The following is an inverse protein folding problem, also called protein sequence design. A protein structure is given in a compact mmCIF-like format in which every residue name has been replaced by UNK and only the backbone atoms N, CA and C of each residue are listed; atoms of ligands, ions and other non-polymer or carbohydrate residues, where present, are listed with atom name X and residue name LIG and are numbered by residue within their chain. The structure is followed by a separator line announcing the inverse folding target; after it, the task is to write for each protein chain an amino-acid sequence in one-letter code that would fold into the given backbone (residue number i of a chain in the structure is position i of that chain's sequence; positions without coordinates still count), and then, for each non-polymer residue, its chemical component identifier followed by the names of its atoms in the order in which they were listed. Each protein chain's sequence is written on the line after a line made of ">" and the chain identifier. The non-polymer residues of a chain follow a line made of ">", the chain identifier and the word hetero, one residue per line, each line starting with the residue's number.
data_IF_083359298488
#
_entry.id   IF_083359298488
#
_cell.length_a   1.000
_cell.length_b   1.000
_cell.length_c   1.000
_cell.angle_alpha   90.00
_cell.angle_beta   90.00
_cell.angle_gamma   90.00
#
_symmetry.space_group_name_H-M   'P 1'
#
loop_
_entity.id
_entity.type
_entity.pdbx_description
1 polymer ?
#
# COMPACT_ATOMS: atom_id res chain seq x y z
N UNK A 1 -4.06 -7.27 -6.77
CA UNK A 1 -3.56 -8.36 -6.87
C UNK A 1 -3.07 -8.50 -8.19
N UNK A 2 -2.40 -7.67 -8.76
CA UNK A 2 -2.19 -8.02 -10.11
C UNK A 2 -0.64 -7.61 -9.91
N UNK A 3 0.13 -7.04 -8.81
CA UNK A 3 1.86 -7.38 -8.27
C UNK A 3 1.87 -8.97 -8.14
N UNK A 4 0.58 -9.58 -7.33
CA UNK A 4 0.79 -11.10 -6.70
C UNK A 4 0.56 -12.10 -7.67
N UNK A 5 -0.42 -11.92 -8.71
CA UNK A 5 -0.57 -12.57 -9.83
C UNK A 5 -0.52 -12.61 -11.25
N UNK A 6 0.34 -10.95 -11.43
CA UNK A 6 0.53 -10.69 -12.94
C UNK A 6 -0.90 -10.63 -13.65
N UNK A 7 -0.35 -9.67 -14.49
CA UNK A 7 -1.99 -9.51 -15.32
C UNK A 7 -1.58 -10.12 -16.97
N UNK A 8 -2.33 -10.84 -17.70
CA UNK A 8 -1.96 -11.93 -18.82
C UNK A 8 -2.46 -10.74 -19.90
N UNK A 9 -1.93 -10.30 -20.92
CA UNK A 9 -2.57 -9.73 -22.46
C UNK A 9 -4.18 -10.87 -22.96
N UNK A 10 -4.66 -10.12 -23.14
CA UNK A 10 -6.09 -10.72 -23.30
C UNK A 10 -6.07 -11.82 -24.67
N UNK A 11 -5.15 -11.80 -25.45
CA UNK A 11 -4.64 -13.15 -26.44
C UNK A 11 -3.50 -13.88 -25.71
N UNK A 12 -3.13 -13.55 -24.69
CA UNK A 12 -2.54 -14.90 -24.18
C UNK A 12 -3.24 -16.40 -23.83
N UNK A 13 -2.61 -17.22 -24.55
CA UNK A 13 -2.58 -18.87 -24.52
C UNK A 13 -1.96 -19.10 -23.40
N UNK A 14 -0.89 -18.90 -22.85
CA UNK A 14 -0.20 -19.10 -21.67
C UNK A 14 0.74 -18.30 -20.73
N UNK A 15 1.27 -18.51 -19.51
CA UNK A 15 1.74 -17.92 -18.59
C UNK A 15 3.36 -17.10 -19.04
N UNK A 16 3.34 -17.01 -20.50
CA UNK A 16 4.77 -16.98 -20.64
C UNK A 16 5.29 -15.12 -19.94
N UNK A 17 4.39 -14.59 -19.70
CA UNK A 17 4.37 -13.17 -19.49
C UNK A 17 4.35 -12.76 -18.26
N UNK A 18 4.45 -13.93 -17.39
CA UNK A 18 4.04 -13.74 -16.39
C UNK A 18 5.51 -13.67 -15.19
N UNK A 19 6.09 -12.94 -14.42
CA UNK A 19 7.53 -13.42 -14.08
C UNK A 19 7.38 -14.76 -13.13
N UNK A 20 8.53 -15.31 -12.85
CA UNK A 20 8.70 -17.19 -12.26
C UNK A 20 7.71 -16.59 -10.80
N UNK A 21 7.81 -15.99 -10.15
CA UNK A 21 6.79 -15.74 -8.83
C UNK A 21 5.48 -15.36 -9.21
N UNK A 22 5.17 -14.95 -10.04
CA UNK A 22 3.83 -14.67 -10.15
C UNK A 22 2.80 -16.11 -10.86
N UNK A 23 3.42 -16.47 -11.41
CA UNK A 23 3.60 -18.36 -12.05
C UNK A 23 3.33 -19.27 -11.05
N UNK A 24 4.47 -18.95 -9.93
CA UNK A 24 4.42 -19.86 -8.82
C UNK A 24 2.74 -19.57 -7.78
N UNK A 25 2.88 -18.10 -7.72
CA UNK A 25 1.57 -17.92 -6.77
C UNK A 25 0.39 -18.43 -7.37
N UNK A 26 0.24 -18.58 -8.61
CA UNK A 26 -0.90 -19.64 -9.10
C UNK A 26 -0.79 -20.56 -9.10
N UNK A 27 0.17 -21.45 -9.62
CA UNK A 27 0.15 -22.61 -9.13
C UNK A 27 -0.23 -22.95 -7.88
N UNK A 28 0.25 -22.22 -6.89
CA UNK A 28 0.21 -22.49 -5.28
C UNK A 28 -1.38 -22.66 -4.81
N UNK A 29 -1.89 -21.53 -5.37
CA UNK A 29 -3.99 -21.43 -5.23
C UNK A 29 -4.17 -22.78 -5.88
N UNK A 30 -4.08 -23.26 -6.88
CA UNK A 30 -4.54 -24.67 -7.86
C UNK A 30 -3.89 -25.81 -6.65
N UNK A 31 -2.56 -25.66 -6.20
CA UNK A 31 -2.09 -26.92 -5.54
C UNK A 31 -3.46 -26.95 -4.33
N UNK A 32 -3.39 -25.69 -3.37
CA UNK A 32 -4.07 -25.34 -2.27
C UNK A 32 -5.77 -26.06 -2.52
N UNK A 33 -6.08 -25.93 -3.65
CA UNK A 33 -7.68 -25.81 -4.10
C UNK A 33 -7.61 -27.69 -4.12
N UNK A 34 -6.80 -28.06 -5.26
CA UNK A 34 -6.68 -29.78 -5.25
C UNK A 34 -6.38 -30.29 -3.90
N UNK A 35 -5.40 -30.03 -2.91
CA UNK A 35 -6.00 -30.49 -1.47
C UNK A 35 -6.87 -30.29 -0.89
N UNK A 36 -7.69 -29.40 -1.03
CA UNK A 36 -8.90 -29.08 -0.24
C UNK A 36 -10.23 -29.94 -1.28
N UNK A 37 -10.04 -30.31 -1.94
CA UNK A 37 -10.72 -30.86 -2.92
C UNK A 37 -10.30 -32.50 -2.50
N UNK A 38 -9.03 -32.84 -2.23
CA UNK A 38 -8.48 -34.37 -2.13
C UNK A 38 -9.41 -34.93 -0.99
N UNK A 39 -9.03 -33.61 0.55
CA UNK A 39 -9.30 -33.67 1.65
C UNK A 39 -10.68 -33.74 2.05
N UNK A 40 -11.46 -33.10 1.38
CA UNK A 40 -12.73 -33.32 1.55
C UNK A 40 -13.19 -34.81 0.82
N UNK A 41 -13.06 -35.11 -0.39
CA UNK A 41 -13.16 -36.34 -1.00
C UNK A 41 -12.98 -37.60 0.05
N UNK A 42 -11.99 -37.39 0.76
CA UNK A 42 -12.11 -38.38 1.73
C UNK A 42 -12.57 -38.51 3.17
N UNK A 43 -13.35 -36.94 3.35
CA UNK A 43 -14.51 -37.45 4.31
C UNK A 43 -15.64 -37.63 3.57
N UNK A 44 -16.17 -37.96 2.48
CA UNK A 44 -17.39 -37.89 1.87
C UNK A 44 -18.28 -37.35 1.61
N UNK A 45 -17.27 -35.48 1.40
CA UNK A 45 -18.18 -34.29 0.71
C UNK A 45 -17.74 -33.79 -0.57
N UNK A 46 -18.18 -33.71 -1.25
CA UNK A 46 -18.16 -33.18 -2.46
C UNK A 46 -18.13 -31.36 -2.46
N UNK A 47 -16.83 -30.72 -2.59
CA UNK A 47 -16.94 -29.34 -2.67
C UNK A 47 -16.71 -28.93 -4.32
N UNK A 48 -17.55 -27.64 -4.32
CA UNK A 48 -17.29 -27.44 -5.81
C UNK A 48 -16.67 -25.96 -6.00
N UNK A 49 -15.43 -26.30 -7.43
CA UNK A 49 -14.09 -26.20 -8.10
C UNK A 49 -14.19 -24.65 -7.43
N UNK A 50 -15.25 -23.59 -7.88
CA UNK A 50 -15.45 -22.34 -8.12
C UNK A 50 -15.55 -22.14 -6.15
N UNK A 51 -15.92 -22.19 -5.35
CA UNK A 51 -15.61 -22.51 -3.82
C UNK A 51 -14.74 -22.23 -3.71
N UNK A 52 -13.93 -23.42 -3.96
CA UNK A 52 -12.87 -24.01 -3.34
C UNK A 52 -11.39 -23.22 -3.94
N UNK A 53 -11.61 -22.99 -5.03
CA UNK A 53 -10.42 -22.32 -5.70
C UNK A 53 -10.77 -20.41 -4.75
N UNK A 54 -11.76 -20.07 -4.45
CA UNK A 54 -12.06 -18.78 -3.38
C UNK A 54 -11.03 -19.07 -2.40
N UNK A 55 -11.83 -20.06 -1.36
CA UNK A 55 -11.02 -20.56 -0.51
C UNK A 55 -9.44 -20.75 -0.18
N UNK A 56 -9.14 -21.41 -1.43
CA UNK A 56 -7.26 -21.57 -1.62
C UNK A 56 -6.92 -19.76 -1.74
N UNK A 57 -7.48 -19.43 -2.60
CA UNK A 57 -7.43 -17.66 -2.94
C UNK A 57 -6.82 -17.11 -1.47
N UNK A 58 -8.05 -17.53 -1.08
CA UNK A 58 -7.88 -16.26 0.29
C UNK A 58 -6.81 -16.55 1.29
N UNK A 59 -6.78 -17.86 1.48
CA UNK A 59 -6.09 -19.03 2.79
C UNK A 59 -4.61 -18.64 2.09
N UNK A 60 -3.79 -18.50 0.82
CA UNK A 60 -2.68 -18.11 0.57
C UNK A 60 -2.94 -16.37 0.36
N UNK A 61 -3.63 -15.89 0.10
CA UNK A 61 -3.60 -14.04 0.25
C UNK A 61 -3.52 -13.78 1.32
N UNK A 62 -4.37 -14.11 2.40
CA UNK A 62 -4.38 -13.73 3.77
C UNK A 62 -2.89 -13.46 4.40
N UNK A 63 -1.99 -13.92 4.60
CA UNK A 63 -0.96 -13.67 5.38
C UNK A 63 0.13 -12.46 4.70
N UNK A 64 -0.39 -12.36 3.15
CA UNK A 64 0.68 -11.04 2.22
C UNK A 64 -0.70 -10.07 2.58
N UNK A 65 -1.84 -10.09 2.64
CA UNK A 65 -2.61 -9.13 3.04
C UNK A 65 -2.51 -8.39 4.13
N UNK A 66 -1.89 -9.52 5.26
CA UNK A 66 -1.38 -8.71 6.79
C UNK A 66 -0.17 -8.08 6.64
N UNK A 67 0.57 -8.90 5.99
CA UNK A 67 1.78 -8.25 5.61
C UNK A 67 1.71 -6.82 5.44
N UNK A 68 1.29 -6.47 3.64
CA UNK A 68 0.91 -5.31 3.48
C UNK A 68 0.17 -4.31 4.44
N UNK A 69 -0.65 -4.87 5.00
CA UNK A 69 -1.24 -3.72 6.20
C UNK A 69 -0.50 -3.03 6.53
N UNK A 70 0.41 -4.44 7.50
CA UNK A 70 1.42 -3.99 8.24
C UNK A 70 2.58 -3.04 8.31
N UNK A 71 2.80 -3.07 6.85
CA UNK A 71 4.11 -2.12 6.35
C UNK A 71 3.22 -1.14 5.94
N UNK A 72 2.19 -0.81 5.51
CA UNK A 72 1.38 0.44 4.95
C UNK A 72 1.65 1.72 6.59
N UNK A 73 1.23 0.30 7.66
CA UNK A 73 0.82 1.12 8.90
C UNK A 73 2.23 1.67 9.46
N UNK A 74 2.99 0.63 9.08
CA UNK A 74 5.01 1.68 9.85
C UNK A 74 4.73 2.31 9.32
N UNK A 75 4.88 2.29 7.38
CA UNK A 75 5.61 3.06 6.97
C UNK A 75 4.56 4.70 7.15
N UNK A 76 3.34 4.83 7.47
CA UNK A 76 2.97 6.39 7.56
C UNK A 76 3.03 6.55 9.54
N UNK A 77 3.67 5.35 10.25
CA UNK A 77 3.64 5.79 11.56
C UNK A 77 5.24 6.62 11.38
N UNK A 78 6.13 6.29 10.49
CA UNK A 78 7.82 6.97 10.00
C UNK A 78 7.03 8.18 9.78
N UNK A 79 6.21 8.19 9.00
CA UNK A 79 6.34 9.78 7.96
C UNK A 79 5.74 10.70 9.41
N UNK A 80 4.80 9.82 9.92
CA UNK A 80 4.16 10.94 11.17
C UNK A 80 5.01 11.28 12.37
N UNK A 81 6.03 10.74 12.83
CA UNK A 81 7.24 10.78 13.64
C UNK A 81 8.17 11.09 13.01
N UNK A 82 8.79 11.73 11.71
CA UNK A 82 9.60 12.79 10.73
C UNK A 82 9.09 14.04 10.71
N UNK A 83 7.38 13.77 10.72
CA UNK A 83 6.80 15.16 10.63
C UNK A 83 6.07 15.61 12.31
N UNK A 84 6.24 15.20 12.98
CA UNK A 84 6.10 15.54 14.78
C UNK A 84 7.51 16.28 14.90
N UNK A 85 7.49 17.16 14.59
CA UNK A 85 8.60 18.65 15.41
C UNK A 85 7.81 18.78 16.28
N UNK A 86 8.16 18.56 18.00
CA UNK A 86 7.65 19.12 18.91
C UNK A 86 8.12 20.50 19.03
N UNK A 87 7.47 21.57 19.18
CA UNK A 87 8.02 22.71 19.41
C UNK A 87 8.21 23.14 20.51
N UNK A 88 9.09 22.87 21.43
CA UNK A 88 9.03 23.40 22.79
C UNK A 88 8.29 24.32 23.07
N UNK A 89 7.14 24.57 23.89
CA UNK A 89 6.29 25.58 24.07
C UNK A 89 7.04 26.33 25.59
N UNK A 90 8.16 26.58 25.36
CA UNK A 90 9.24 26.67 26.57
C UNK A 90 10.20 27.99 25.79
N UNK A 91 10.10 28.45 25.66
CA UNK A 91 10.97 29.53 25.38
C UNK A 91 12.27 29.65 24.93
N UNK A 92 12.45 30.09 23.76
CA UNK A 92 13.77 30.81 23.31
C UNK A 92 12.89 31.59 21.80
N UNK A 93 12.75 33.21 21.66
CA UNK A 93 12.34 33.64 20.10
C UNK A 93 14.00 33.02 19.52
N UNK A 94 13.54 32.39 18.43
CA UNK A 94 14.43 32.06 17.24
C UNK A 94 14.39 33.17 16.15
N UNK A 95 15.68 34.21 15.99
CA UNK A 95 15.68 35.37 14.94
C UNK A 95 16.07 34.89 13.95
N UNK A 96 14.53 34.19 13.41
CA UNK A 96 13.78 33.91 12.06
C UNK A 96 13.33 35.25 11.82
N UNK A 97 13.93 35.99 10.79
CA UNK A 97 13.43 37.01 10.36
C UNK A 97 12.36 36.97 9.24
N UNK A 98 11.13 37.14 10.26
CA UNK A 98 10.00 36.76 9.70
C UNK A 98 8.83 37.80 10.20
N UNK A 99 8.33 38.84 9.66
CA UNK A 99 7.54 39.86 9.97
C UNK A 99 6.66 39.64 11.15
N UNK A 100 7.04 39.98 12.55
CA UNK A 100 6.23 40.15 13.97
C UNK A 100 4.73 40.61 14.05
N UNK A 101 5.31 41.66 13.49
CA UNK A 101 3.90 42.79 13.52
C UNK A 101 3.32 42.66 12.44
N UNK A 102 2.07 43.16 12.78
CA UNK A 102 1.22 43.56 11.47
C UNK A 102 1.36 44.18 10.54
N UNK A 103 2.37 45.39 10.61
CA UNK A 103 2.86 46.49 9.75
C UNK A 103 3.96 45.64 9.13
N UNK A 104 4.76 44.97 9.28
CA UNK A 104 5.72 44.63 8.75
C UNK A 104 5.62 43.54 7.38
N UNK A 105 4.24 42.55 8.00
CA UNK A 105 3.66 41.90 7.46
C UNK A 105 2.91 42.50 5.95
N UNK A 106 2.29 44.01 5.84
CA UNK A 106 2.01 44.66 5.09
C UNK A 106 2.97 44.96 4.32
N UNK A 107 4.05 45.58 5.07
CA UNK A 107 5.24 46.20 4.12
C UNK A 107 6.20 45.07 3.39
N UNK A 108 5.93 43.72 3.96
CA UNK A 108 6.60 43.00 3.19
C UNK A 108 5.91 42.00 2.16
N UNK A 109 4.10 42.33 2.29
CA UNK A 109 3.43 42.25 1.26
C UNK A 109 2.81 43.08 -0.12
N UNK A 110 3.46 44.20 0.03
CA UNK A 110 3.68 45.00 -0.57
C UNK A 110 4.92 45.02 -1.42
N UNK A 111 5.87 44.40 -1.38
CA UNK A 111 7.09 44.60 -1.31
C UNK A 111 7.25 43.62 -2.57
N UNK A 112 6.41 42.34 -2.17
CA UNK A 112 6.47 41.02 -3.49
C UNK A 112 4.93 41.40 -4.57
N UNK A 113 4.35 41.45 -3.87
CA UNK A 113 3.56 42.23 -4.96
C UNK A 113 3.75 43.04 -6.18
N UNK A 114 4.55 44.40 -5.51
CA UNK A 114 5.36 44.76 -6.65
C UNK A 114 6.29 44.25 -7.34
N UNK A 115 6.97 43.03 -6.76
CA UNK A 115 7.76 42.42 -7.94
C UNK A 115 6.87 41.27 -8.78
N UNK A 116 5.38 41.18 -8.63
CA UNK A 116 4.96 40.38 -9.38
C UNK A 116 4.59 41.56 -10.52
N UNK A 117 4.14 42.63 -9.63
CA UNK A 117 3.25 42.86 -10.74
C UNK A 117 3.42 44.93 -11.05
N UNK A 118 4.33 45.65 -11.08
CA UNK A 118 5.63 46.58 -11.20
C UNK A 118 6.46 45.95 -12.18
#
# INVERSE_FOLDING_TARGET
>A
YEDFYGTLPKDAIDWNSLTPGQKMNRWTVIEMMDQMIAGARTLGRELKIDETLNLAHLSITEPIREKVIREDIKTKVIKRNKNLTLKPSGTTQSTDTKPQTKQELESATVERLNKVFG
#
